data_IF_677634661619
#
_entry.id   IF_677634661619
#
_cell.length_a   1.000
_cell.length_b   1.000
_cell.length_c   1.000
_cell.angle_alpha   90.00
_cell.angle_beta   90.00
_cell.angle_gamma   90.00
#
_symmetry.space_group_name_H-M   'P 1'
#
loop_
_entity.id
_entity.type
_entity.pdbx_description
1 polymer ?
#
# COMPACT_ATOMS: atom_id res chain seq x y z
N UNK A 1 6.09 -2.83 1.97
CA UNK A 1 6.25 -3.88 3.19
C UNK A 1 7.00 -3.20 4.23
N UNK A 2 8.56 -2.87 3.72
CA UNK A 2 9.26 -2.33 5.11
C UNK A 2 8.44 -1.26 6.16
N UNK A 3 8.16 -0.59 5.37
CA UNK A 3 7.04 1.24 6.09
C UNK A 3 5.94 0.56 7.17
N UNK A 4 5.17 -0.73 6.27
CA UNK A 4 4.11 -1.38 7.10
C UNK A 4 4.38 -2.22 8.02
N UNK A 5 5.54 -2.52 8.37
CA UNK A 5 6.39 -2.89 9.69
C UNK A 5 6.75 -2.28 10.60
N UNK A 6 7.42 -1.49 10.22
CA UNK A 6 8.26 -0.35 10.72
C UNK A 6 7.29 0.39 11.47
N UNK A 7 6.33 0.82 10.97
CA UNK A 7 5.08 1.59 11.62
C UNK A 7 4.88 0.57 12.61
N UNK A 8 4.65 -0.31 12.97
CA UNK A 8 4.29 -1.27 14.42
C UNK A 8 5.40 -1.53 15.18
N UNK A 9 6.72 -1.98 14.58
CA UNK A 9 7.83 -2.46 15.49
C UNK A 9 9.14 -1.36 15.54
N UNK A 10 9.08 -0.47 14.89
CA UNK A 10 9.99 0.76 14.67
C UNK A 10 11.28 0.23 13.73
N UNK A 11 11.38 -1.55 13.07
CA UNK A 11 12.37 -2.07 12.93
C UNK A 11 11.63 -3.39 12.35
N UNK A 12 12.15 -3.62 10.74
CA UNK A 12 12.03 -5.15 10.61
C UNK A 12 13.41 -5.48 10.42
N UNK A 13 12.64 -7.45 10.65
CA UNK A 13 13.85 -8.22 10.61
C UNK A 13 13.89 -8.67 9.43
N UNK A 14 15.32 -9.10 8.65
CA UNK A 14 15.27 -9.89 7.62
C UNK A 14 14.41 -11.02 6.91
N UNK A 15 14.84 -11.80 8.07
CA UNK A 15 13.43 -13.04 8.12
C UNK A 15 12.49 -12.99 7.72
N UNK A 16 11.69 -11.55 8.60
CA UNK A 16 10.40 -11.61 8.62
C UNK A 16 9.94 -10.58 7.15
N UNK A 17 10.88 -9.48 6.51
CA UNK A 17 10.63 -9.54 5.44
C UNK A 17 11.02 -10.82 4.43
N UNK A 18 11.27 -11.25 4.10
CA UNK A 18 11.82 -12.28 3.39
C UNK A 18 10.73 -13.21 3.09
N UNK A 19 10.06 -13.58 4.56
CA UNK A 19 8.58 -14.30 4.31
C UNK A 19 7.50 -13.67 4.22
N UNK A 20 7.16 -12.31 4.55
CA UNK A 20 6.38 -11.57 4.16
C UNK A 20 6.06 -11.47 2.68
N UNK A 21 7.48 -11.18 1.99
CA UNK A 21 7.65 -11.06 0.53
C UNK A 21 7.29 -12.32 -0.66
N UNK A 22 7.09 -13.82 0.86
CA UNK A 22 7.24 -14.76 0.04
C UNK A 22 8.64 -14.89 -0.92
N UNK A 23 9.84 -14.70 -0.28
CA UNK A 23 10.81 -14.81 -0.99
C UNK A 23 11.86 -15.44 0.03
N UNK A 24 13.04 -15.84 -0.97
CA UNK A 24 14.09 -16.29 -0.38
C UNK A 24 15.08 -15.31 0.55
N UNK A 25 15.78 -15.20 1.60
CA UNK A 25 16.04 -14.30 1.99
C UNK A 25 17.66 -14.16 1.38
N UNK A 26 18.04 -14.44 0.65
CA UNK A 26 19.38 -13.83 -0.01
C UNK A 26 18.70 -13.15 -1.37
N UNK A 27 17.59 -12.89 -1.51
CA UNK A 27 17.13 -12.36 -2.46
C UNK A 27 16.56 -11.04 -2.31
N UNK A 28 16.14 -10.75 -0.74
CA UNK A 28 15.97 -9.59 -0.21
C UNK A 28 16.81 -8.95 0.47
N UNK A 29 18.05 -9.66 0.68
CA UNK A 29 19.58 -8.59 1.01
C UNK A 29 20.06 -8.02 -0.15
N UNK A 30 20.00 -8.42 -1.15
CA UNK A 30 20.46 -7.84 -2.25
C UNK A 30 19.87 -6.59 -2.38
N UNK A 31 18.23 -6.79 -2.25
CA UNK A 31 17.29 -5.52 -2.42
C UNK A 31 17.56 -4.58 -0.96
N UNK A 32 17.69 -5.28 -0.40
CA UNK A 32 17.73 -4.12 1.20
C UNK A 32 19.60 -3.37 1.23
N UNK A 33 20.09 -4.02 0.61
CA UNK A 33 21.49 -3.85 0.18
C UNK A 33 21.96 -2.32 -0.82
N UNK A 34 20.71 -2.49 -1.86
CA UNK A 34 20.22 -1.57 -3.27
C UNK A 34 19.79 -0.10 -2.11
N UNK A 35 18.65 -0.32 -1.45
CA UNK A 35 17.81 0.34 -0.85
C UNK A 35 18.37 1.17 0.63
N UNK A 36 19.74 0.54 1.03
CA UNK A 36 20.71 0.97 1.41
C UNK A 36 21.94 2.32 1.29
N UNK A 37 22.20 1.66 -0.40
CA UNK A 37 23.30 2.74 -0.75
C UNK A 37 22.66 3.99 -1.15
N UNK A 38 21.21 4.08 -1.62
CA UNK A 38 20.39 4.86 -1.65
C UNK A 38 19.66 6.04 -1.04
N UNK A 39 20.06 5.43 0.66
CA UNK A 39 19.98 5.82 1.66
C UNK A 39 18.21 6.02 2.23
N UNK A 40 17.41 5.00 1.81
CA UNK A 40 16.21 4.97 1.92
C UNK A 40 16.12 3.88 2.98
N UNK A 41 17.24 3.07 3.58
CA UNK A 41 17.09 1.93 4.75
C UNK A 41 18.48 2.14 5.94
N UNK A 42 18.71 2.07 7.19
CA UNK A 42 19.50 1.37 7.69
C UNK A 42 19.93 0.02 8.12
N UNK A 43 20.73 -0.40 7.66
CA UNK A 43 20.77 -1.92 7.45
C UNK A 43 21.79 -2.37 8.77
N UNK A 44 21.76 -2.67 10.04
CA UNK A 44 22.76 -3.21 10.88
C UNK A 44 22.98 -4.29 11.20
N UNK A 45 24.15 -4.55 11.76
CA UNK A 45 24.06 -5.56 12.54
C UNK A 45 22.73 -6.91 13.23
N UNK A 46 23.15 -8.39 12.77
CA UNK A 46 21.83 -9.09 12.82
C UNK A 46 20.78 -8.85 12.13
N UNK A 47 20.73 -8.22 11.01
CA UNK A 47 19.77 -8.24 9.77
C UNK A 47 18.72 -7.61 10.22
N UNK A 48 18.70 -6.53 10.97
CA UNK A 48 18.07 -5.24 11.63
C UNK A 48 17.62 -4.26 10.36
N UNK A 49 16.58 -3.90 9.68
CA UNK A 49 16.34 -2.83 8.98
C UNK A 49 16.06 -1.83 9.21
N UNK A 50 16.31 -0.54 9.53
CA UNK A 50 15.22 0.77 9.82
C UNK A 50 15.09 2.02 8.57
N UNK A 51 13.82 2.93 8.82
CA UNK A 51 13.61 3.24 7.33
C UNK A 51 14.62 4.78 8.28
N UNK A 52 15.43 5.43 6.75
CA UNK A 52 15.97 6.71 7.07
C UNK A 52 14.56 7.32 7.47
N UNK A 53 15.04 8.78 7.25
CA UNK A 53 13.94 9.97 7.12
C UNK A 53 13.21 10.04 5.83
N UNK A 54 14.56 9.72 4.74
CA UNK A 54 13.62 9.87 3.39
C UNK A 54 12.83 8.27 3.02
N UNK A 55 13.39 7.36 3.47
CA UNK A 55 12.68 5.92 3.25
C UNK A 55 10.89 5.92 4.38
N UNK A 56 11.23 6.99 5.42
CA UNK A 56 9.72 7.22 6.06
C UNK A 56 9.21 7.97 5.27
N UNK A 57 9.60 8.97 4.36
CA UNK A 57 8.61 10.00 3.58
C UNK A 57 8.06 9.05 2.57
N UNK A 58 9.25 8.48 1.63
CA UNK A 58 8.62 6.97 0.70
C UNK A 58 8.10 6.38 1.29
N UNK A 59 7.76 5.54 1.88
CA UNK A 59 7.64 4.64 2.80
C UNK A 59 5.76 4.89 2.92
N UNK A 60 5.77 6.31 3.43
CA UNK A 60 4.48 6.81 4.18
C UNK A 60 3.60 6.89 2.42
N UNK A 61 4.11 7.93 1.60
CA UNK A 61 3.43 7.77 0.57
C UNK A 61 2.89 7.05 -0.15
N UNK A 62 3.64 5.78 -0.29
CA UNK A 62 3.69 4.40 -1.25
C UNK A 62 2.71 3.69 -0.19
N UNK A 63 2.40 4.06 0.86
CA UNK A 63 1.50 3.32 1.85
C UNK A 63 -0.04 3.86 1.85
N UNK A 64 0.09 5.15 2.05
CA UNK A 64 -0.95 6.14 1.39
C UNK A 64 -1.65 5.73 0.23
N UNK A 65 -1.04 5.97 -0.82
CA UNK A 65 -1.70 5.30 -2.25
C UNK A 65 -2.28 4.28 -2.07
N UNK A 66 -1.51 2.80 -1.27
CA UNK A 66 -2.47 1.79 -1.40
C UNK A 66 -3.79 1.77 -0.95
N UNK A 67 -3.76 2.90 0.54
CA UNK A 67 -5.10 2.82 0.81
C UNK A 67 -6.41 3.35 0.39
N UNK A 68 -5.73 4.46 -0.16
CA UNK A 68 -6.57 5.06 -1.12
C UNK A 68 -7.23 4.35 -2.12
N UNK A 69 -6.30 3.73 -3.08
CA UNK A 69 -6.87 2.68 -4.02
C UNK A 69 -7.72 1.26 -3.61
N UNK A 70 -7.28 1.03 -2.41
CA UNK A 70 -8.01 -0.41 -1.80
C UNK A 70 -9.34 0.22 -1.54
N UNK A 71 -9.54 1.44 -1.06
CA UNK A 71 -10.78 1.97 -0.15
C UNK A 71 -11.58 2.15 -1.64
N UNK A 72 -10.59 2.99 -2.73
CA UNK A 72 -11.78 3.12 -3.76
C UNK A 72 -12.12 2.18 -4.56
N UNK A 73 -11.60 0.91 -4.59
CA UNK A 73 -11.88 -0.34 -5.14
C UNK A 73 -13.48 -0.96 -4.42
N UNK A 74 -12.76 -1.10 -2.79
CA UNK A 74 -13.87 -0.91 -1.75
C UNK A 74 -14.84 -0.22 -1.69
N UNK A 75 -15.46 0.76 -2.49
CA UNK A 75 -16.55 1.52 -2.72
C UNK A 75 -17.04 1.21 -3.56
N UNK A 76 -16.28 1.06 -4.90
CA UNK A 76 -17.14 0.50 -5.87
C UNK A 76 -17.51 -0.46 -6.01
N UNK A 77 -17.18 -1.61 -5.06
CA UNK A 77 -17.84 -2.65 -4.82
C UNK A 77 -17.20 -3.71 -5.22
N UNK A 78 -15.42 -3.96 -5.43
CA UNK A 78 -14.67 -4.90 -5.98
C UNK A 78 -14.40 -5.70 -4.75
N UNK A 79 -15.59 -6.97 -4.53
CA UNK A 79 -15.69 -8.48 -3.30
C UNK A 79 -14.10 -9.09 -3.39
N UNK A 80 -13.91 -9.22 -4.75
CA UNK A 80 -12.64 -10.65 -4.83
C UNK A 80 -11.29 -9.68 -5.44
N UNK A 81 -10.31 -10.55 -5.32
CA UNK A 81 -9.19 -10.18 -5.31
C UNK A 81 -8.78 -8.48 -4.99
N UNK A 82 -9.43 -7.88 -3.92
CA UNK A 82 -9.03 -6.61 -3.46
C UNK A 82 -7.30 -6.12 -3.92
N UNK A 83 -6.85 -6.90 -2.43
CA UNK A 83 -5.40 -6.72 -2.75
C UNK A 83 -4.73 -6.48 -3.81
N UNK A 84 -4.47 -7.51 -4.47
CA UNK A 84 -4.23 -8.10 -5.67
C UNK A 84 -4.16 -6.75 -7.13
N UNK A 85 -5.62 -6.68 -6.86
CA UNK A 85 -6.12 -5.39 -7.93
C UNK A 85 -5.43 -4.38 -7.46
N UNK A 86 -5.44 -3.76 -5.92
CA UNK A 86 -4.80 -2.24 -5.60
C UNK A 86 -3.33 -2.83 -6.14
N UNK A 87 -2.55 -3.42 -5.81
CA UNK A 87 -1.11 -3.49 -6.02
C UNK A 87 -0.66 -3.52 -7.52
N UNK A 88 -1.72 -4.15 -8.51
CA UNK A 88 -1.23 -4.16 -9.71
C UNK A 88 -1.93 -2.60 -10.00
N UNK A 89 -2.21 -1.82 -9.68
CA UNK A 89 -3.06 -0.71 -9.74
C UNK A 89 -2.17 0.89 -9.29
N UNK A 90 -1.37 0.57 -8.19
CA UNK A 90 -1.21 1.61 -7.58
C UNK A 90 0.08 1.61 -8.29
N UNK A 91 0.82 1.28 -9.34
CA UNK A 91 2.03 1.13 -9.86
C UNK A 91 1.83 1.77 -11.21
N UNK A 92 0.59 2.07 -11.78
CA UNK A 92 0.23 2.73 -12.75
C UNK A 92 -0.20 4.29 -12.71
N UNK A 93 -0.75 4.24 -11.51
CA UNK A 93 -1.95 5.48 -10.97
C UNK A 93 -0.95 6.62 -10.68
N UNK A 94 -1.01 7.65 -10.94
CA UNK A 94 0.19 9.41 -11.19
C UNK A 94 -0.65 9.92 -10.21
N UNK A 95 0.39 10.57 -9.20
CA UNK A 95 -0.44 11.34 -8.35
C UNK A 95 -1.56 12.28 -8.04
N UNK A 96 -1.69 12.60 -9.50
CA UNK A 96 -2.71 13.59 -9.75
C UNK A 96 -4.35 12.87 -9.65
N UNK A 97 -3.76 11.52 -10.03
CA UNK A 97 -5.12 10.72 -10.56
C UNK A 97 -5.19 9.93 -9.00
N UNK A 98 -4.70 9.82 -8.19
CA UNK A 98 -4.18 9.06 -6.84
C UNK A 98 -5.20 10.42 -5.87
N UNK A 99 -4.93 11.43 -6.23
CA UNK A 99 -5.89 12.78 -5.60
C UNK A 99 -7.56 12.82 -5.77
N UNK A 100 -7.95 12.55 -7.01
CA UNK A 100 -8.88 12.84 -7.44
C UNK A 100 -9.54 11.36 -6.85
N UNK A 101 -9.37 10.48 -6.93
CA UNK A 101 -9.88 9.29 -6.55
C UNK A 101 -9.66 9.04 -4.60
N UNK A 102 -8.96 9.70 -4.21
CA UNK A 102 -8.73 10.33 -2.95
C UNK A 102 -10.11 11.15 -2.63
N UNK A 103 -10.30 12.06 -3.32
CA UNK A 103 -11.35 13.30 -3.17
C UNK A 103 -12.59 12.65 -3.36
N UNK A 104 -12.76 11.17 -4.10
CA UNK A 104 -14.25 10.56 -4.84
C UNK A 104 -14.35 9.66 -3.53
N UNK A 105 -13.29 9.30 -2.78
CA UNK A 105 -13.43 8.44 -1.90
C UNK A 105 -14.28 9.11 -0.57
N UNK A 106 -13.52 10.47 -0.07
CA UNK A 106 -14.14 11.24 0.86
C UNK A 106 -15.36 11.66 0.37
N UNK A 107 -16.09 11.96 -0.82
CA UNK A 107 -16.86 12.25 -1.26
C UNK A 107 -18.44 11.21 -0.57
N UNK A 108 -17.82 10.24 -1.19
CA UNK A 108 -18.69 8.88 -0.76
C UNK A 108 -18.98 8.60 0.96
N UNK A 109 -18.15 9.10 1.25
CA UNK A 109 -18.34 9.04 3.13
C UNK A 109 -18.54 9.82 3.36
N UNK A 110 -18.99 11.17 2.67
CA UNK A 110 -19.18 12.33 3.29
C UNK A 110 -21.24 12.56 2.63
N UNK A 111 -21.27 11.19 1.82
CA UNK A 111 -22.71 11.23 1.57
C UNK A 111 -23.38 9.75 1.10
N UNK A 112 -23.75 9.38 2.75
CA UNK A 112 -23.63 7.83 2.82
C UNK A 112 -24.90 7.28 2.01
N UNK A 113 -26.15 8.90 1.72
CA UNK A 113 -27.35 8.37 0.63
C UNK A 113 -27.14 7.96 -0.51
N UNK A 114 -25.65 8.69 -1.40
CA UNK A 114 -25.50 8.64 -2.19
C UNK A 114 -24.56 7.55 -2.99
N UNK A 115 -24.27 6.82 -1.96
CA UNK A 115 -23.03 5.51 -1.61
C UNK A 115 -24.18 4.34 -1.59
N UNK A 116 -25.33 4.12 -0.63
CA UNK A 116 -26.78 3.68 -0.83
C UNK A 116 -27.03 3.55 -2.08
N UNK A 117 -27.51 4.54 -2.59
CA UNK A 117 -28.40 4.35 -4.37
C UNK A 117 -26.99 4.27 -4.98
N UNK A 118 -25.81 4.75 -5.00
CA UNK A 118 -24.61 3.76 -5.90
C UNK A 118 -24.48 1.96 -6.24
N UNK A 119 -24.85 1.73 -4.60
CA UNK A 119 -24.74 0.12 -4.49
C UNK A 119 -26.64 -0.23 -4.80
N UNK A 120 -27.40 -0.15 -4.62
CA UNK A 120 -28.77 -0.18 -5.29
C UNK A 120 -28.78 -0.19 -7.05
N UNK A 121 -28.18 0.39 -7.64
CA UNK A 121 -27.71 0.79 -9.00
C UNK A 121 -26.86 -0.99 -9.24
N UNK A 122 -25.77 -1.70 -8.66
CA UNK A 122 -25.07 -2.24 -8.90
C UNK A 122 -25.85 -3.88 -8.61
N UNK A 123 -26.94 -3.69 -8.02
CA UNK A 123 -27.48 -4.76 -7.60
C UNK A 123 -28.98 -4.80 -8.93
N UNK A 124 -29.10 -4.16 -9.17
CA UNK A 124 -29.99 -3.54 -10.26
C UNK A 124 -29.42 -3.86 -11.89
N UNK A 125 -28.45 -3.97 -11.87
CA UNK A 125 -27.15 -4.22 -13.46
C UNK A 125 -27.41 -6.08 -13.08
N UNK A 126 -27.85 -6.45 -12.33
CA UNK A 126 -26.77 -7.63 -11.88
C UNK A 126 -28.38 -8.94 -11.99
N UNK A 127 -29.36 -8.43 -11.82
CA UNK A 127 -30.58 -8.90 -12.36
C UNK A 127 -31.00 -8.79 -13.98
#
# INVERSE_FOLDING_TARGET
MIYRICKEENYVRMNQLANRLNVRPSSSTKLVQKLSSIDLVNYKKYGLISLTKKGEEIGKFLYHRHNVIEKFLRLIGVKHNLLKDTELMEHYIKPRVLKNIEHLNYFFEDNSEVLEKYYDSLESIKK
#
